data_IF_270120029438
#
_entry.id   IF_270120029438
#
_cell.length_a   1.000
_cell.length_b   1.000
_cell.length_c   1.000
_cell.angle_alpha   90.00
_cell.angle_beta   90.00
_cell.angle_gamma   90.00
#
_symmetry.space_group_name_H-M   'P 1'
#
loop_
_entity.id
_entity.type
_entity.pdbx_description
1 polymer ?
#
# COMPACT_ATOMS: atom_id res chain seq x y z
N UNK A 1 27.99 -27.93 52.68
CA UNK A 1 27.89 -26.74 52.52
C UNK A 1 28.16 -25.72 51.38
N UNK A 2 30.11 -25.87 51.45
CA UNK A 2 30.40 -25.51 50.12
C UNK A 2 30.38 -25.53 48.98
N UNK A 3 30.30 -27.05 48.91
CA UNK A 3 29.93 -27.91 47.08
C UNK A 3 28.77 -27.42 46.88
N UNK A 4 27.47 -27.36 47.51
CA UNK A 4 26.13 -27.12 47.32
C UNK A 4 26.34 -25.70 46.78
N UNK A 5 27.03 -24.46 47.34
CA UNK A 5 26.90 -23.37 46.93
C UNK A 5 27.36 -22.97 45.84
N UNK A 6 28.42 -24.05 45.41
CA UNK A 6 29.34 -23.46 44.30
C UNK A 6 28.65 -23.95 43.26
N UNK A 7 27.21 -25.21 43.08
CA UNK A 7 26.89 -25.58 42.19
C UNK A 7 25.64 -24.93 42.13
N UNK A 8 24.82 -24.22 43.09
CA UNK A 8 23.75 -23.21 43.08
C UNK A 8 24.33 -22.20 41.82
N UNK A 9 25.45 -21.62 41.96
CA UNK A 9 26.08 -20.39 41.41
C UNK A 9 26.42 -20.76 40.01
N UNK A 10 26.95 -22.14 39.87
CA UNK A 10 26.72 -22.55 38.25
C UNK A 10 25.61 -22.73 37.53
N UNK A 11 24.68 -23.32 38.03
CA UNK A 11 23.27 -23.27 37.56
C UNK A 11 22.79 -21.86 37.09
N UNK A 12 23.00 -21.19 38.34
CA UNK A 12 22.15 -19.78 38.17
C UNK A 12 22.84 -19.16 36.50
N UNK A 13 24.38 -19.21 36.62
CA UNK A 13 25.55 -18.16 35.34
C UNK A 13 24.64 -19.44 34.39
N UNK A 14 24.43 -20.26 34.24
CA UNK A 14 23.75 -21.26 33.09
C UNK A 14 22.56 -20.53 32.44
N UNK A 15 21.42 -20.64 32.90
CA UNK A 15 20.30 -19.85 33.20
C UNK A 15 20.46 -18.50 32.55
N UNK A 16 21.13 -17.59 32.36
CA UNK A 16 21.05 -16.13 32.28
C UNK A 16 21.47 -16.44 30.62
N UNK A 17 21.92 -17.29 30.36
CA UNK A 17 22.38 -17.53 28.71
C UNK A 17 21.41 -17.87 27.82
N UNK A 18 20.19 -18.08 27.89
CA UNK A 18 19.15 -18.06 27.21
C UNK A 18 18.51 -16.82 27.24
N UNK A 19 19.03 -15.37 26.91
CA UNK A 19 18.30 -14.48 27.03
C UNK A 19 18.06 -14.30 25.33
N UNK A 20 19.34 -14.32 25.04
CA UNK A 20 19.88 -14.03 23.33
C UNK A 20 18.61 -15.23 22.87
N UNK A 21 17.92 -15.89 23.05
CA UNK A 21 17.09 -16.75 22.81
C UNK A 21 15.35 -15.84 22.55
N UNK A 22 14.69 -15.31 23.80
CA UNK A 22 14.23 -14.35 24.05
C UNK A 22 14.20 -13.28 23.05
N UNK A 23 15.04 -12.74 22.67
CA UNK A 23 16.11 -11.23 21.94
C UNK A 23 16.56 -11.99 20.45
N UNK A 24 16.25 -12.79 19.69
CA UNK A 24 16.32 -13.33 18.49
C UNK A 24 15.89 -11.91 17.78
N UNK A 25 16.76 -11.67 16.81
CA UNK A 25 16.80 -10.38 15.88
C UNK A 25 15.57 -10.90 14.86
N UNK A 26 14.31 -10.10 14.88
CA UNK A 26 13.18 -10.92 14.08
C UNK A 26 13.54 -9.93 12.96
N UNK A 27 14.12 -9.91 11.96
CA UNK A 27 13.46 -9.22 10.62
C UNK A 27 11.99 -8.56 10.19
N UNK A 28 11.61 -7.87 10.78
CA UNK A 28 10.43 -7.48 10.68
C UNK A 28 10.45 -6.64 8.93
N UNK A 29 9.21 -6.89 8.64
CA UNK A 29 8.90 -6.05 7.41
C UNK A 29 8.08 -5.62 7.63
N UNK A 30 8.58 -4.14 7.29
CA UNK A 30 7.64 -3.01 7.67
C UNK A 30 7.27 -2.58 6.38
N UNK A 31 7.22 -3.47 5.00
CA UNK A 31 6.62 -3.50 3.73
C UNK A 31 5.17 -3.90 4.02
N UNK A 32 4.17 -3.20 3.22
CA UNK A 32 2.66 -3.37 3.37
C UNK A 32 2.51 -4.56 2.64
N UNK A 33 1.74 -5.76 3.14
CA UNK A 33 1.69 -6.82 2.77
C UNK A 33 0.55 -6.59 0.91
N UNK A 34 0.87 -7.50 0.33
CA UNK A 34 0.29 -6.84 -1.05
C UNK A 34 -0.87 -7.57 -1.60
N UNK A 35 -1.66 -6.64 -1.02
CA UNK A 35 -3.40 -7.03 -1.28
C UNK A 35 -3.54 -7.01 -2.60
N UNK A 36 -3.39 -7.90 -3.73
CA UNK A 36 -3.21 -7.23 -4.91
C UNK A 36 -4.98 -7.36 -5.55
N UNK A 37 -5.45 -6.55 -5.20
CA UNK A 37 -6.99 -6.27 -5.90
C UNK A 37 -7.01 -5.92 -7.16
N UNK A 38 -7.14 -7.49 -7.93
CA UNK A 38 -7.36 -7.83 -9.64
C UNK A 38 -8.41 -6.81 -9.96
N UNK A 39 -7.74 -5.90 -11.11
CA UNK A 39 -8.50 -4.48 -11.66
C UNK A 39 -10.04 -5.26 -12.11
N UNK A 40 -10.73 -4.63 -11.26
CA UNK A 40 -12.40 -5.15 -12.00
C UNK A 40 -12.78 -3.55 -12.73
N UNK A 41 -12.72 -3.98 -13.81
CA UNK A 41 -13.09 -3.54 -14.98
C UNK A 41 -14.82 -3.39 -15.47
N UNK A 42 -15.41 -4.38 -14.09
CA UNK A 42 -16.74 -4.48 -14.72
C UNK A 42 -17.89 -3.45 -13.97
N UNK A 43 -17.89 -2.55 -15.28
CA UNK A 43 -19.08 -1.90 -14.87
C UNK A 43 -20.25 -2.19 -15.68
N UNK A 44 -21.00 -2.91 -14.58
CA UNK A 44 -22.30 -3.06 -14.99
C UNK A 44 -23.03 -2.28 -15.20
N UNK A 45 -23.97 -2.22 -16.17
CA UNK A 45 -24.47 -0.50 -16.58
C UNK A 45 -25.68 -1.06 -17.42
N UNK A 46 -26.97 -0.15 -17.01
CA UNK A 46 -28.14 0.05 -17.66
C UNK A 46 -28.49 1.32 -18.30
N UNK A 47 -27.39 2.57 -17.61
CA UNK A 47 -27.13 4.27 -18.31
C UNK A 47 -26.49 5.12 -19.21
N UNK A 48 -26.99 6.39 -19.48
CA UNK A 48 -26.05 6.54 -20.44
C UNK A 48 -24.70 7.44 -19.54
N UNK A 49 -24.87 7.62 -18.37
CA UNK A 49 -23.37 8.17 -18.00
C UNK A 49 -22.69 7.04 -17.50
N UNK A 50 -22.80 5.65 -17.56
CA UNK A 50 -22.01 4.31 -17.68
C UNK A 50 -21.52 4.77 -19.09
N UNK A 51 -22.59 4.37 -20.38
CA UNK A 51 -21.53 4.47 -21.27
C UNK A 51 -20.64 5.73 -21.85
N UNK A 52 -20.81 6.63 -21.20
CA UNK A 52 -19.42 7.65 -21.37
C UNK A 52 -18.25 7.03 -20.42
N UNK A 53 -18.41 7.05 -19.20
CA UNK A 53 -17.49 5.96 -18.36
C UNK A 53 -16.94 5.07 -18.69
N UNK A 54 -17.71 4.02 -20.00
CA UNK A 54 -17.22 2.42 -20.42
C UNK A 54 -16.22 3.01 -21.39
N UNK A 55 -16.89 4.12 -22.28
CA UNK A 55 -16.49 4.77 -23.80
C UNK A 55 -14.60 5.50 -23.15
N UNK A 56 -14.46 6.63 -22.01
CA UNK A 56 -13.86 7.10 -21.33
C UNK A 56 -12.49 5.84 -20.70
N UNK A 57 -13.17 5.04 -20.39
CA UNK A 57 -12.22 3.64 -19.84
C UNK A 57 -11.51 2.99 -20.84
N UNK A 58 -12.16 2.28 -21.91
CA UNK A 58 -12.03 1.98 -23.00
C UNK A 58 -11.02 2.62 -24.09
N UNK A 59 -10.74 4.36 -24.18
CA UNK A 59 -10.17 5.39 -24.66
C UNK A 59 -8.92 5.03 -23.82
N UNK A 60 -8.82 5.34 -22.72
CA UNK A 60 -7.99 5.43 -21.77
C UNK A 60 -6.77 3.80 -21.29
N UNK A 61 -8.19 3.02 -21.58
CA UNK A 61 -6.79 1.32 -21.44
C UNK A 61 -6.25 1.26 -22.78
N UNK A 62 -6.85 1.62 -24.19
CA UNK A 62 -6.09 1.96 -25.48
C UNK A 62 -4.88 3.03 -25.70
N UNK A 63 -4.86 3.87 -24.91
CA UNK A 63 -4.08 5.11 -25.18
C UNK A 63 -3.00 5.08 -24.25
N UNK A 64 -3.09 4.42 -23.28
CA UNK A 64 -2.50 4.52 -21.56
C UNK A 64 -2.05 3.15 -21.21
N UNK A 65 -2.69 2.12 -21.53
CA UNK A 65 -2.14 0.92 -20.75
C UNK A 65 -0.87 0.22 -21.53
N UNK A 66 -0.69 0.67 -22.74
CA UNK A 66 0.74 0.84 -23.22
C UNK A 66 1.80 0.91 -22.33
N UNK A 67 1.20 2.52 -22.07
CA UNK A 67 2.37 3.67 -21.33
C UNK A 67 2.98 2.65 -20.21
N UNK A 68 1.01 2.41 -19.49
CA UNK A 68 1.86 2.35 -17.86
C UNK A 68 1.28 0.86 -17.31
N UNK A 69 2.28 -0.37 -18.16
CA UNK A 69 1.89 -1.45 -18.03
C UNK A 69 2.32 -1.94 -16.75
N UNK A 70 3.32 -3.29 -16.79
CA UNK A 70 3.98 -3.90 -15.74
C UNK A 70 5.52 -3.12 -15.01
N UNK A 71 5.67 -2.01 -16.06
CA UNK A 71 6.91 -1.05 -15.62
C UNK A 71 6.36 0.30 -14.54
N UNK A 72 5.41 0.23 -14.22
CA UNK A 72 4.74 1.56 -13.81
C UNK A 72 5.59 1.02 -12.19
N UNK A 73 6.32 1.89 -11.56
CA UNK A 73 6.83 1.99 -10.33
C UNK A 73 6.08 2.14 -9.15
N UNK A 74 4.36 2.43 -9.77
CA UNK A 74 3.64 2.74 -8.57
C UNK A 74 2.49 1.84 -8.26
N UNK A 75 2.10 1.68 -7.76
CA UNK A 75 0.56 0.56 -7.15
C UNK A 75 -0.33 1.68 -6.31
N UNK A 76 -1.58 1.72 -6.70
CA UNK A 76 -1.87 1.39 -8.13
C UNK A 76 -0.94 2.08 -9.32
N UNK A 77 -1.35 1.63 -10.44
CA UNK A 77 -0.63 2.44 -11.20
C UNK A 77 -1.73 3.40 -11.67
N UNK A 78 -0.98 4.96 -12.62
CA UNK A 78 -1.98 6.23 -12.77
C UNK A 78 -3.06 5.39 -13.23
N UNK A 79 -3.41 4.92 -14.15
CA UNK A 79 -4.43 4.37 -15.02
C UNK A 79 -5.05 4.03 -14.03
N UNK A 80 -4.97 2.69 -13.02
CA UNK A 80 -6.01 2.20 -12.15
C UNK A 80 -5.82 3.49 -11.04
N UNK A 81 -5.18 4.14 -10.82
CA UNK A 81 -5.75 5.32 -9.56
C UNK A 81 -6.22 6.01 -10.40
N UNK A 82 -6.37 6.65 -11.57
CA UNK A 82 -7.83 7.39 -12.30
C UNK A 82 -8.58 6.56 -12.06
N UNK A 83 -8.74 5.51 -12.78
CA UNK A 83 -10.39 5.15 -12.65
C UNK A 83 -10.71 4.27 -11.02
N UNK A 84 -10.08 4.35 -10.29
CA UNK A 84 -10.80 3.98 -8.71
C UNK A 84 -10.99 5.21 -8.24
N UNK A 85 -10.28 6.69 -8.44
CA UNK A 85 -10.80 7.66 -8.13
C UNK A 85 -12.09 8.32 -8.44
N UNK A 86 -12.16 8.21 -9.80
CA UNK A 86 -14.27 8.32 -10.51
C UNK A 86 -14.50 7.46 -10.15
N UNK A 87 -14.50 5.93 -9.55
CA UNK A 87 -15.43 4.92 -9.29
C UNK A 87 -15.91 5.50 -7.72
N UNK A 88 -14.54 6.07 -6.32
CA UNK A 88 -14.75 6.52 -5.08
C UNK A 88 -15.33 8.20 -5.10
N UNK A 89 -15.47 9.48 -6.20
CA UNK A 89 -15.61 10.05 -6.38
C UNK A 89 -16.48 10.98 -7.67
N UNK A 90 -16.09 11.33 -8.59
CA UNK A 90 -16.93 11.07 -9.87
C UNK A 90 -15.73 12.13 -10.87
N UNK A 91 -15.98 11.78 -12.17
CA UNK A 91 -15.31 12.32 -12.76
C UNK A 91 -14.10 13.43 -12.65
N UNK A 92 -14.72 14.74 -12.54
CA UNK A 92 -14.62 16.08 -12.04
C UNK A 92 -13.32 15.91 -10.75
N UNK A 93 -13.58 14.77 -9.90
CA UNK A 93 -12.68 14.80 -8.53
C UNK A 93 -11.57 13.67 -8.97
N UNK A 94 -12.47 12.77 -9.75
CA UNK A 94 -10.90 11.36 -9.24
C UNK A 94 -9.74 12.23 -11.06
N UNK A 95 -10.39 13.01 -11.89
CA UNK A 95 -9.62 13.74 -13.16
C UNK A 95 -8.54 14.83 -12.27
N UNK A 96 -9.16 15.18 -11.31
CA UNK A 96 -8.19 16.48 -10.57
C UNK A 96 -7.25 15.53 -9.88
N UNK A 97 -7.63 14.69 -9.04
CA UNK A 97 -6.99 13.40 -8.36
C UNK A 97 -5.42 12.97 -8.90
N UNK A 98 -6.10 12.61 -10.26
CA UNK A 98 -5.34 11.86 -11.28
C UNK A 98 -4.23 13.10 -11.71
N UNK A 99 -4.56 14.25 -11.95
CA UNK A 99 -3.08 14.97 -11.74
C UNK A 99 -2.78 15.81 -11.03
N UNK A 100 -3.36 15.53 -9.88
CA UNK A 100 -2.40 16.13 -8.94
C UNK A 100 -1.63 15.14 -8.12
N UNK A 101 -1.73 13.88 -8.26
CA UNK A 101 -0.64 12.67 -8.54
C UNK A 101 0.26 12.45 -9.44
N UNK A 102 -0.18 12.97 -10.90
CA UNK A 102 0.57 12.37 -12.05
C UNK A 102 1.63 13.06 -11.92
N UNK A 103 1.40 14.52 -11.11
CA UNK A 103 2.68 15.74 -11.14
C UNK A 103 3.41 15.55 -9.96
N UNK A 104 3.33 14.45 -9.01
CA UNK A 104 4.28 14.47 -7.90
C UNK A 104 4.96 13.20 -8.60
N UNK A 105 4.19 12.34 -9.45
CA UNK A 105 4.78 10.91 -9.74
C UNK A 105 5.84 11.86 -10.65
N UNK A 106 5.93 12.44 -10.91
CA UNK A 106 6.93 13.08 -12.41
C UNK A 106 8.13 13.48 -11.53
N UNK A 107 8.19 13.96 -10.54
CA UNK A 107 9.48 14.09 -9.81
C UNK A 107 10.39 13.39 -8.88
N UNK A 108 11.05 13.24 -10.22
CA UNK A 108 12.59 11.76 -9.94
C UNK A 108 13.22 11.99 -8.78
N UNK A 109 13.04 12.90 -8.04
CA UNK A 109 13.94 13.23 -6.88
C UNK A 109 13.21 12.51 -5.32
N UNK A 110 14.01 11.97 -4.64
CA UNK A 110 13.63 11.72 -3.01
C UNK A 110 12.15 10.75 -3.38
N UNK A 111 11.74 9.85 -4.18
CA UNK A 111 10.44 9.45 -4.33
C UNK A 111 9.90 8.14 -3.21
N UNK A 112 11.16 7.92 -2.68
CA UNK A 112 11.59 6.64 -1.35
C UNK A 112 11.05 7.23 -0.24
N UNK A 113 11.16 8.23 0.42
CA UNK A 113 11.37 9.50 1.22
C UNK A 113 9.22 9.56 1.66
N UNK A 114 8.87 9.90 0.58
CA UNK A 114 7.19 10.40 0.10
C UNK A 114 6.49 8.95 0.12
N UNK A 115 6.43 8.45 -0.59
CA UNK A 115 5.91 6.77 -0.72
C UNK A 115 6.52 5.75 0.18
N UNK A 116 5.16 5.10 0.73
CA UNK A 116 5.70 3.79 1.19
C UNK A 116 5.98 2.83 0.27
N UNK A 117 6.43 1.69 0.47
CA UNK A 117 6.89 0.73 -0.75
C UNK A 117 6.23 -0.50 -0.27
N UNK A 118 5.46 -1.39 -0.87
CA UNK A 118 5.15 -2.31 -0.81
C UNK A 118 6.35 -3.23 -0.99
N UNK A 119 5.27 -4.67 -0.79
CA UNK A 119 6.70 -6.44 -1.00
C UNK A 119 7.44 -6.17 -2.39
N UNK A 120 6.68 -5.97 -3.45
CA UNK A 120 7.00 -5.97 -4.61
C UNK A 120 7.89 -4.90 -5.30
N UNK A 121 8.23 -4.21 -4.48
CA UNK A 121 9.40 -2.68 -4.41
C UNK A 121 8.47 -1.71 -5.19
N UNK A 122 7.32 -1.43 -5.72
CA UNK A 122 6.30 -0.60 -6.05
C UNK A 122 6.18 0.52 -5.14
N UNK A 123 6.28 1.72 -5.56
CA UNK A 123 5.41 2.79 -4.43
C UNK A 123 4.48 2.71 -3.76
N UNK A 124 3.44 3.02 -3.07
CA UNK A 124 2.32 2.58 -2.68
C UNK A 124 1.33 4.38 -2.71
N UNK A 125 0.34 4.29 -3.63
CA UNK A 125 -0.55 5.20 -3.30
C UNK A 125 -1.99 5.39 -3.81
N UNK A 126 -2.84 4.58 -3.06
CA UNK A 126 -3.79 4.27 -3.10
C UNK A 126 -4.60 5.31 -3.19
N UNK A 127 -5.74 5.96 -4.29
CA UNK A 127 -6.96 7.08 -4.16
C UNK A 127 -7.47 7.48 -2.91
N UNK A 128 -7.58 6.20 -1.67
CA UNK A 128 -8.24 5.93 -0.51
C UNK A 128 -7.47 7.43 0.60
N UNK A 129 -6.40 7.64 0.12
CA UNK A 129 -5.60 9.07 1.05
C UNK A 129 -5.77 10.11 0.47
N UNK A 130 -6.93 10.30 -0.47
CA UNK A 130 -7.25 11.55 -0.22
C UNK A 130 -9.07 11.66 -0.38
N UNK A 131 -9.72 10.67 -0.38
CA UNK A 131 -10.97 10.80 0.09
C UNK A 131 -11.56 10.55 1.05
N UNK A 132 -12.07 12.23 1.73
CA UNK A 132 -12.69 12.02 2.97
C UNK A 132 -14.10 11.02 3.06
N UNK A 133 -13.50 9.57 2.81
CA UNK A 133 -14.73 8.82 3.66
C UNK A 133 -14.75 8.70 5.08
N UNK A 134 -15.27 8.74 6.01
CA UNK A 134 -15.64 8.62 7.28
C UNK A 134 -15.16 7.17 7.61
N UNK A 135 -15.66 5.89 6.77
CA UNK A 135 -15.50 5.23 6.84
C UNK A 135 -13.71 4.26 6.69
N UNK A 136 -13.49 4.73 6.18
CA UNK A 136 -12.01 4.34 5.21
C UNK A 136 -11.06 4.99 6.55
N UNK A 137 -11.31 6.35 6.90
CA UNK A 137 -10.54 6.89 7.96
C UNK A 137 -10.37 6.36 9.09
N UNK A 138 -11.28 5.93 9.62
CA UNK A 138 -11.23 5.07 10.72
C UNK A 138 -10.94 3.34 10.73
N UNK A 139 -10.39 2.87 8.96
CA UNK A 139 -10.37 1.98 9.28
C UNK A 139 -8.85 2.51 9.13
N UNK A 140 -8.23 3.16 8.46
CA UNK A 140 -6.56 3.45 8.02
C UNK A 140 -6.29 3.88 9.79
N UNK A 141 -6.96 4.34 9.84
CA UNK A 141 -6.64 4.76 12.18
C UNK A 141 -6.29 3.63 12.53
N UNK A 142 -7.43 2.39 12.49
CA UNK A 142 -7.26 1.42 13.23
C UNK A 142 -6.06 0.57 12.61
N UNK A 143 -5.66 0.62 11.30
CA UNK A 143 -4.85 -0.90 10.72
C UNK A 143 -3.14 0.00 11.01
N UNK A 144 -3.10 1.82 11.54
CA UNK A 144 -1.94 2.13 11.84
C UNK A 144 -1.95 1.88 13.20
N UNK A 145 -3.07 1.90 14.13
CA UNK A 145 -2.63 1.92 15.20
C UNK A 145 -2.69 0.39 15.77
N UNK A 146 -2.61 -0.58 15.19
CA UNK A 146 -2.52 -2.22 15.78
C UNK A 146 -1.24 -2.71 15.29
N UNK A 147 -0.21 -1.81 14.49
CA UNK A 147 0.99 -1.94 13.90
C UNK A 147 1.92 -1.43 14.96
#
# INVERSE_FOLDING_TARGET
>A
MRLALLLIIFVSSACSQTDWQRWKKEEISYKIPDDYRKREYSFVSENIQEFLIKSLTNTYWFFISDLDGDNCPFHPSCSAFLLESVKETNILQGTLMFFDRFTRDMNLIDKKKHYPVIKNGRYFDPPAFYTLNSDTLISNLSDNFLR
#
